data_IF_201205106837
#
_entry.id   IF_201205106837
#
_cell.length_a   1.000
_cell.length_b   1.000
_cell.length_c   1.000
_cell.angle_alpha   90.00
_cell.angle_beta   90.00
_cell.angle_gamma   90.00
#
_symmetry.space_group_name_H-M   'P 1'
#
loop_
_entity.id
_entity.type
_entity.pdbx_description
1 polymer ?
#
# COMPACT_ATOMS: atom_id res chain seq x y z
N UNK A 1 -2.45 -21.79 14.54
CA UNK A 1 -3.19 -21.52 15.33
C UNK A 1 -1.88 -20.89 16.54
N UNK A 2 -2.25 -19.21 16.78
CA UNK A 2 -1.45 -18.14 17.61
C UNK A 2 -1.43 -18.55 19.15
N UNK A 3 -0.56 -19.12 19.69
CA UNK A 3 -0.55 -19.46 20.58
C UNK A 3 -0.25 -18.32 21.90
N UNK A 4 -1.20 -17.91 22.20
CA UNK A 4 -0.90 -16.78 23.17
C UNK A 4 -1.18 -17.38 24.59
N UNK A 5 -0.20 -17.26 25.26
CA UNK A 5 -0.23 -17.86 26.50
C UNK A 5 -0.63 -16.59 28.12
N UNK A 6 -1.66 -16.39 28.33
CA UNK A 6 -2.28 -15.57 28.93
C UNK A 6 -2.47 -15.63 30.24
N UNK A 7 -1.13 -15.68 31.21
CA UNK A 7 -1.39 -16.03 32.35
C UNK A 7 -1.08 -14.93 32.98
N UNK A 8 -2.00 -13.71 33.54
CA UNK A 8 -2.38 -12.72 34.24
C UNK A 8 -3.27 -11.92 34.20
N UNK A 9 -3.77 -11.11 35.27
CA UNK A 9 -4.77 -9.57 34.89
C UNK A 9 -4.35 -8.64 34.67
N UNK A 10 -3.64 -8.45 33.42
CA UNK A 10 -3.56 -7.14 32.24
C UNK A 10 -4.45 -7.45 31.24
N UNK A 11 -5.09 -5.75 31.14
CA UNK A 11 -5.42 -5.45 30.30
C UNK A 11 -4.55 -5.24 28.81
N UNK A 12 -4.63 -6.47 27.88
CA UNK A 12 -4.06 -6.98 27.00
C UNK A 12 -4.96 -6.37 25.42
N UNK A 13 -4.70 -6.21 24.60
CA UNK A 13 -5.28 -6.19 23.28
C UNK A 13 -4.59 -6.78 22.62
N UNK A 14 -5.02 -7.72 21.19
CA UNK A 14 -4.39 -7.80 20.32
C UNK A 14 -5.43 -8.20 19.01
N UNK A 15 -4.53 -7.51 17.53
CA UNK A 15 -5.08 -7.33 16.76
C UNK A 15 -3.85 -8.09 15.47
N UNK A 16 -4.77 -8.88 14.71
CA UNK A 16 -4.17 -10.02 13.48
C UNK A 16 -4.04 -9.16 12.20
N UNK A 17 -2.79 -8.78 11.94
CA UNK A 17 -2.82 -8.04 10.17
C UNK A 17 -3.00 -9.26 9.75
N UNK A 18 -4.06 -9.67 8.12
CA UNK A 18 -3.65 -10.22 7.03
C UNK A 18 -3.87 -10.13 5.98
N UNK A 19 -2.70 -10.73 5.09
CA UNK A 19 -2.64 -10.70 3.78
C UNK A 19 -2.81 -11.51 2.72
N UNK A 20 -3.27 -12.05 2.03
CA UNK A 20 -2.98 -13.25 1.57
C UNK A 20 -2.69 -12.58 -0.33
N UNK A 21 -1.95 -14.05 -0.31
CA UNK A 21 -1.21 -13.82 -1.64
C UNK A 21 -1.98 -12.87 -3.17
N UNK A 22 -3.70 -13.70 -3.05
CA UNK A 22 -4.17 -14.00 -4.43
C UNK A 22 -4.76 -12.37 -3.81
N UNK A 23 -5.04 -12.09 -2.71
CA UNK A 23 -5.52 -10.23 -2.81
C UNK A 23 -4.64 -9.19 -3.35
N UNK A 24 -3.49 -9.91 -2.50
CA UNK A 24 -2.39 -8.73 -3.23
C UNK A 24 -1.51 -9.00 -4.35
N UNK A 25 -1.88 -9.58 -5.34
CA UNK A 25 -1.98 -9.93 -7.06
C UNK A 25 -2.82 -9.15 -7.41
N UNK A 26 -4.08 -9.22 -7.00
CA UNK A 26 -5.50 -9.10 -7.68
C UNK A 26 -4.90 -7.37 -7.56
N UNK A 27 -4.89 -6.99 -6.59
CA UNK A 27 -4.55 -5.18 -6.54
C UNK A 27 -3.27 -4.38 -7.02
N UNK A 28 -2.22 -5.11 -6.86
CA UNK A 28 -0.72 -4.68 -7.61
C UNK A 28 -1.21 -5.19 -8.92
N UNK A 29 -1.69 -5.99 -9.40
CA UNK A 29 -2.40 -6.14 -10.91
C UNK A 29 -3.22 -4.99 -11.39
N UNK A 30 -4.18 -4.62 -10.91
CA UNK A 30 -5.19 -3.74 -10.98
C UNK A 30 -4.17 -1.86 -11.36
N UNK A 31 -3.33 -1.65 -10.04
CA UNK A 31 -2.55 -0.73 -10.01
C UNK A 31 -1.64 -0.54 -11.31
N UNK A 32 -0.83 -1.53 -11.76
CA UNK A 32 -0.05 -1.60 -13.17
C UNK A 32 -0.84 -1.71 -14.23
N UNK A 33 -2.48 -1.99 -14.45
CA UNK A 33 -2.80 -1.91 -15.45
C UNK A 33 -3.69 -0.44 -15.59
N UNK A 34 -3.71 0.13 -14.26
CA UNK A 34 -4.05 1.61 -14.37
C UNK A 34 -3.02 2.27 -14.70
N UNK A 35 -1.64 2.49 -14.11
CA UNK A 35 -0.39 2.75 -14.46
C UNK A 35 -0.79 3.27 -15.77
N UNK A 36 -0.71 1.66 -16.94
CA UNK A 36 -0.62 1.36 -18.38
C UNK A 36 -1.79 2.22 -18.46
N UNK A 37 -2.98 2.43 -18.59
CA UNK A 37 -3.81 2.69 -18.85
C UNK A 37 -4.05 4.32 -19.28
N UNK A 38 -3.34 4.93 -18.31
CA UNK A 38 -3.10 5.86 -17.87
C UNK A 38 -2.02 6.98 -18.25
N UNK A 39 -1.17 6.30 -18.95
CA UNK A 39 0.45 6.63 -19.53
C UNK A 39 1.06 7.04 -18.60
N UNK A 40 1.20 6.16 -17.07
CA UNK A 40 2.02 6.40 -15.90
C UNK A 40 3.49 5.68 -16.18
N UNK A 41 4.12 6.20 -15.73
CA UNK A 41 5.56 5.42 -16.09
C UNK A 41 6.04 4.94 -14.68
N UNK A 42 5.41 4.91 -13.87
CA UNK A 42 5.57 4.66 -12.49
C UNK A 42 4.91 4.27 -11.36
N UNK A 43 4.88 2.65 -10.93
CA UNK A 43 3.91 2.56 -9.66
C UNK A 43 5.27 2.60 -8.40
N UNK A 44 4.55 2.97 -7.08
CA UNK A 44 4.85 2.87 -6.54
C UNK A 44 4.30 1.74 -5.02
N UNK A 45 5.05 0.87 -4.54
CA UNK A 45 4.67 -0.08 -3.53
C UNK A 45 4.56 0.98 -1.72
N UNK A 46 3.77 0.60 -1.45
CA UNK A 46 3.82 0.98 -0.26
C UNK A 46 3.71 0.59 0.78
N UNK A 47 4.64 -0.18 2.43
CA UNK A 47 4.71 -1.09 3.51
C UNK A 47 5.90 -0.60 4.84
N UNK A 48 5.51 -1.68 5.85
CA UNK A 48 6.42 -1.30 6.53
C UNK A 48 7.08 -2.21 6.98
N UNK A 49 7.69 -3.20 6.02
CA UNK A 49 8.46 -4.56 6.13
C UNK A 49 10.08 -4.06 7.16
N UNK A 50 10.51 -3.10 7.68
CA UNK A 50 11.13 -3.17 8.95
C UNK A 50 10.76 -3.13 10.22
N UNK A 51 9.42 -3.28 10.37
CA UNK A 51 8.26 -3.34 11.62
C UNK A 51 7.79 -4.94 11.37
N UNK A 52 6.68 -5.20 10.23
CA UNK A 52 5.98 -6.31 10.18
C UNK A 52 6.48 -6.69 9.19
N UNK A 53 7.57 -7.61 8.97
CA UNK A 53 8.67 -8.29 8.47
C UNK A 53 7.70 -9.57 7.32
N UNK A 54 7.03 -10.10 8.03
CA UNK A 54 6.17 -11.40 7.30
C UNK A 54 4.99 -11.00 6.52
N UNK A 55 4.51 -10.15 7.16
CA UNK A 55 3.03 -9.59 6.70
C UNK A 55 3.74 -8.62 5.17
N UNK A 56 4.88 -8.27 5.22
CA UNK A 56 5.14 -7.32 4.06
C UNK A 56 6.55 -7.61 3.29
N UNK A 57 6.90 -8.60 4.17
CA UNK A 57 7.73 -9.58 3.03
C UNK A 57 6.61 -10.29 1.71
N UNK A 58 5.94 -10.84 2.52
CA UNK A 58 4.86 -11.23 0.63
C UNK A 58 4.22 -10.36 0.45
N UNK A 59 3.65 -9.17 0.30
CA UNK A 59 3.60 -7.99 0.09
C UNK A 59 5.06 -8.09 -0.97
N UNK A 60 5.69 -7.31 -0.35
CA UNK A 60 7.41 -7.24 -1.16
C UNK A 60 7.49 -8.15 -2.51
N UNK A 61 7.45 -9.49 -2.14
CA UNK A 61 7.59 -10.61 -3.14
C UNK A 61 6.88 -10.84 -4.11
N UNK A 62 5.35 -10.45 -3.94
CA UNK A 62 4.17 -10.75 -4.54
C UNK A 62 4.33 -9.50 -5.66
N UNK A 63 4.75 -7.78 -5.21
CA UNK A 63 5.37 -6.88 -5.77
C UNK A 63 5.98 -7.29 -6.95
N UNK A 64 7.38 -7.59 -6.34
CA UNK A 64 8.72 -8.30 -7.46
C UNK A 64 7.85 -8.81 -8.31
N UNK A 65 6.92 -10.17 -8.30
CA UNK A 65 6.53 -10.93 -9.17
C UNK A 65 5.70 -10.31 -10.04
N UNK A 66 4.93 -9.73 -10.02
CA UNK A 66 4.12 -8.99 -10.78
C UNK A 66 4.52 -7.69 -11.69
N UNK A 67 5.27 -6.78 -10.84
CA UNK A 67 6.57 -6.17 -12.06
C UNK A 67 7.17 -6.36 -12.94
N UNK A 68 7.71 -7.87 -13.11
CA UNK A 68 8.61 -8.21 -14.26
C UNK A 68 7.30 -8.71 -15.20
N UNK A 69 6.15 -8.24 -15.21
CA UNK A 69 5.19 -8.68 -16.46
C UNK A 69 4.98 -7.08 -17.08
N UNK A 70 5.58 -5.98 -16.68
CA UNK A 70 5.06 -4.46 -16.96
C UNK A 70 6.44 -3.81 -16.96
N UNK A 71 7.87 -4.45 -17.61
CA UNK A 71 9.03 -3.72 -17.76
C UNK A 71 9.12 -2.31 -17.78
N UNK A 72 8.31 -1.90 -18.79
CA UNK A 72 8.26 -0.28 -19.49
C UNK A 72 7.48 0.23 -18.12
N UNK A 73 7.33 0.26 -16.62
CA UNK A 73 6.77 0.62 -15.89
C UNK A 73 8.02 0.73 -14.84
N UNK A 74 8.29 1.76 -14.50
CA UNK A 74 9.16 2.21 -13.08
C UNK A 74 8.61 1.79 -11.96
N UNK A 75 9.41 1.05 -10.83
CA UNK A 75 8.82 0.69 -9.97
C UNK A 75 10.01 0.79 -8.54
N UNK A 76 8.81 1.09 -7.57
CA UNK A 76 9.52 1.91 -6.34
C UNK A 76 9.03 1.46 -4.81
N UNK A 77 10.04 1.08 -4.15
CA UNK A 77 9.08 1.15 -2.60
C UNK A 77 9.42 2.04 -2.05
N UNK A 78 8.39 2.43 -0.86
CA UNK A 78 8.97 3.10 0.33
C UNK A 78 7.82 2.69 1.06
N UNK A 79 8.32 3.11 2.34
CA UNK A 79 7.86 3.54 3.63
C UNK A 79 6.40 3.89 3.69
N UNK A 80 5.34 3.86 4.76
CA UNK A 80 4.80 4.35 4.86
C UNK A 80 4.74 5.65 6.07
N UNK A 81 5.98 5.62 6.41
CA UNK A 81 6.39 7.31 7.14
C UNK A 81 7.27 7.60 6.23
N UNK A 82 8.19 7.40 5.56
CA UNK A 82 8.89 7.93 4.28
C UNK A 82 7.47 9.11 3.65
N UNK A 83 6.83 7.95 2.70
CA UNK A 83 6.15 8.38 1.74
C UNK A 83 4.92 9.77 2.41
N UNK A 84 4.19 9.37 3.29
CA UNK A 84 3.57 10.24 4.24
C UNK A 84 4.74 12.13 4.37
N UNK A 85 5.65 12.32 5.04
CA UNK A 85 6.65 13.29 4.70
C UNK A 85 6.72 13.48 3.05
N UNK A 86 7.03 12.44 2.08
CA UNK A 86 6.90 13.08 0.67
C UNK A 86 6.16 13.38 -0.01
N UNK A 87 4.92 12.93 0.36
CA UNK A 87 3.53 13.43 0.39
C UNK A 87 3.68 15.31 0.59
N UNK A 88 3.61 15.43 1.41
CA UNK A 88 3.66 16.71 1.64
C UNK A 88 5.07 17.77 0.92
N UNK A 89 5.86 17.37 1.13
CA UNK A 89 7.73 17.59 0.25
C UNK A 89 7.25 18.08 -1.18
N UNK A 90 6.74 16.95 -1.83
CA UNK A 90 6.79 16.38 -3.39
C UNK A 90 5.94 15.55 -3.29
N UNK A 91 4.80 16.27 -3.70
CA UNK A 91 3.85 14.99 -4.35
C UNK A 91 3.57 14.23 -5.36
N UNK A 92 3.92 15.20 -6.43
CA UNK A 92 4.06 15.28 -8.03
C UNK A 92 5.40 14.01 -8.30
N UNK A 93 5.95 13.11 -7.34
CA UNK A 93 6.66 12.54 -7.79
C UNK A 93 6.07 10.82 -7.49
N UNK A 94 4.74 10.78 -7.09
CA UNK A 94 4.14 9.40 -7.21
C UNK A 94 3.01 9.81 -7.96
N UNK A 95 2.88 8.76 -8.76
CA UNK A 95 2.20 8.65 -10.21
C UNK A 95 1.04 7.90 -9.76
N UNK A 96 1.39 6.32 -9.37
CA UNK A 96 0.29 5.59 -8.97
C UNK A 96 1.05 4.66 -8.02
N UNK A 97 -0.28 4.76 -6.93
CA UNK A 97 0.88 4.19 -5.25
C UNK A 97 -0.06 2.91 -4.92
N UNK A 98 0.36 1.95 -4.61
CA UNK A 98 -0.25 0.90 -4.49
C UNK A 98 -0.12 0.62 -2.41
N UNK A 99 -0.97 -0.09 -2.22
CA UNK A 99 -0.87 0.25 -0.71
C UNK A 99 -1.37 -1.01 -0.25
N UNK A 100 -1.02 -1.48 1.41
CA UNK A 100 -2.06 -2.30 2.13
C UNK A 100 -3.34 -1.81 2.63
N UNK A 101 -4.42 -2.41 2.84
CA UNK A 101 -5.63 -1.46 3.15
C UNK A 101 -5.37 -0.56 4.18
N UNK A 102 -4.82 -0.80 5.56
CA UNK A 102 -4.86 0.69 6.97
C UNK A 102 -3.98 1.76 6.02
N UNK A 103 -2.61 1.30 5.06
CA UNK A 103 -2.03 2.50 4.85
C UNK A 103 -2.38 3.75 3.97
N UNK A 104 -3.36 2.26 2.78
CA UNK A 104 -4.30 3.37 1.86
C UNK A 104 -5.19 4.27 2.64
N UNK A 105 -5.88 4.03 3.35
CA UNK A 105 -6.94 5.10 4.05
C UNK A 105 -6.05 5.77 4.75
N UNK A 106 -5.19 5.99 5.48
CA UNK A 106 -4.56 6.93 5.84
C UNK A 106 -3.57 8.23 4.76
N UNK A 107 -3.16 7.38 3.72
CA UNK A 107 -2.48 8.16 2.66
C UNK A 107 -3.53 8.81 1.73
N UNK A 108 -4.38 8.43 1.62
CA UNK A 108 -5.83 8.93 0.40
C UNK A 108 -6.62 10.12 1.53
N UNK A 109 -6.13 9.81 2.76
CA UNK A 109 -6.25 11.48 3.48
C UNK A 109 -6.08 12.61 3.39
N UNK A 110 -4.54 11.73 3.46
CA UNK A 110 -3.40 12.97 3.38
C UNK A 110 -3.09 13.44 1.85
N UNK A 111 -3.17 12.74 0.70
CA UNK A 111 -3.56 13.09 -0.68
C UNK A 111 -4.55 14.03 -1.13
N UNK A 112 -5.75 14.02 -0.29
CA UNK A 112 -7.25 14.99 -0.53
C UNK A 112 -6.76 15.62 0.21
N UNK A 113 -6.32 16.25 1.80
CA UNK A 113 -5.79 17.50 1.79
C UNK A 113 -5.15 18.11 1.13
N UNK A 114 -4.01 17.23 0.42
CA UNK A 114 -2.73 18.43 -0.49
C UNK A 114 -3.77 18.91 -1.69
N UNK A 115 -4.60 18.13 -2.29
CA UNK A 115 -5.77 18.76 -3.17
C UNK A 115 -7.00 20.10 -3.12
N UNK A 116 -6.63 20.38 -1.45
CA UNK A 116 -7.39 21.29 -0.76
C UNK A 116 -9.03 20.43 0.00
N UNK A 117 -8.87 19.49 0.08
CA UNK A 117 -9.43 18.28 1.20
C UNK A 117 -10.20 17.28 0.33
N UNK A 118 -11.26 16.62 1.47
CA UNK A 118 -12.19 15.84 1.27
C UNK A 118 -13.12 15.51 -0.06
N UNK A 119 -13.86 16.74 0.61
CA UNK A 119 -15.16 17.41 -0.45
C UNK A 119 -14.50 17.12 -1.93
N UNK A 120 -13.49 17.19 -2.40
CA UNK A 120 -13.24 17.07 -4.18
C UNK A 120 -12.16 15.82 -3.89
N UNK A 121 -12.26 14.87 -3.33
CA UNK A 121 -11.64 13.74 -2.93
C UNK A 121 -12.31 12.62 -3.98
N UNK A 122 -12.17 12.29 -5.22
CA UNK A 122 -13.34 11.42 -6.18
C UNK A 122 -12.41 10.02 -5.87
N UNK A 123 -13.04 9.04 -5.07
CA UNK A 123 -13.24 7.56 -4.75
C UNK A 123 -13.75 6.83 -5.50
N UNK A 124 -13.36 5.77 -5.61
CA UNK A 124 -14.05 4.26 -6.65
C UNK A 124 -13.79 3.12 -5.49
N UNK A 125 -14.98 2.65 -5.57
CA UNK A 125 -14.52 1.20 -4.80
C UNK A 125 -14.82 -0.16 -6.19
N UNK A 126 -13.95 -0.61 -6.26
CA UNK A 126 -13.68 -1.79 -7.90
C UNK A 126 -13.65 -3.10 -7.76
N UNK A 127 -14.22 -3.94 -7.82
CA UNK A 127 -13.69 -5.27 -8.27
C UNK A 127 -13.00 -5.79 -9.40
N UNK A 128 -12.11 -5.67 -9.49
CA UNK A 128 -11.16 -5.71 -10.88
C UNK A 128 -10.82 -7.17 -11.12
#
# INVERSE_FOLDING_TARGET
>A
KVGFNLEQEEEIAYQIGLISKSGTQRVMKYAFELAKKKDMKRVTSVDKANVLTNIYGLWRDVFKEISTQYPDIETEFTFVDAITMWFVRKPEWFKVVVTPNMFGDIITDLGAMIQGGLGIAVGGNINP
#
